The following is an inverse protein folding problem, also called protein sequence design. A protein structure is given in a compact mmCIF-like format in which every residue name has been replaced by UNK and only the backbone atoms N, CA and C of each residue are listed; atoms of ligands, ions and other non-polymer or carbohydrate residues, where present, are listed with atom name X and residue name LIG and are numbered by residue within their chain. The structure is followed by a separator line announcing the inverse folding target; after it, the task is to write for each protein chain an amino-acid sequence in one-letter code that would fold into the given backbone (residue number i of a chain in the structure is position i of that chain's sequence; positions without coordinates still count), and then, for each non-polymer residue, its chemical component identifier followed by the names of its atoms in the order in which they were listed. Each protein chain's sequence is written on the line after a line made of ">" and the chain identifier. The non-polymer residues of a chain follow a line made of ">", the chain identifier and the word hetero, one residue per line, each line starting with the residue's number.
data_IF_230299020584
#
_entry.id   IF_230299020584
#
_cell.length_a   1.000
_cell.length_b   1.000
_cell.length_c   1.000
_cell.angle_alpha   90.00
_cell.angle_beta   90.00
_cell.angle_gamma   90.00
#
_symmetry.space_group_name_H-M   'P 1'
#
loop_
_entity.id
_entity.type
_entity.pdbx_description
1 polymer ?
#
# COMPACT_ATOMS: atom_id res chain seq x y z
N UNK A 1 -62.27 -26.70 28.47
CA UNK A 1 -61.71 -25.74 29.67
C UNK A 1 -60.26 -27.02 29.97
N UNK A 2 -59.38 -26.66 28.71
CA UNK A 2 -57.94 -25.94 28.85
C UNK A 2 -57.09 -26.32 30.11
N UNK A 3 -56.53 -27.59 29.52
CA UNK A 3 -54.96 -27.16 29.74
C UNK A 3 -53.76 -27.85 28.89
N UNK A 4 -53.73 -26.57 27.73
CA UNK A 4 -53.03 -26.74 26.83
C UNK A 4 -51.58 -26.99 26.69
N UNK A 5 -51.23 -28.68 25.89
CA UNK A 5 -49.91 -28.85 25.21
C UNK A 5 -48.84 -28.05 26.12
N UNK A 6 -48.16 -29.07 26.77
CA UNK A 6 -46.99 -29.45 27.00
C UNK A 6 -46.36 -28.85 25.95
N UNK A 7 -46.16 -27.92 25.79
CA UNK A 7 -44.91 -27.41 23.92
C UNK A 7 -43.83 -28.20 24.54
N UNK A 8 -43.82 -29.47 23.69
CA UNK A 8 -42.13 -30.09 23.22
C UNK A 8 -41.57 -29.10 22.58
N UNK A 9 -40.61 -28.56 23.25
CA UNK A 9 -39.89 -27.45 22.59
C UNK A 9 -38.78 -28.44 22.18
N UNK A 10 -38.74 -28.18 20.57
CA UNK A 10 -37.83 -28.85 19.62
C UNK A 10 -36.69 -28.47 20.47
N UNK A 11 -35.45 -29.35 20.93
CA UNK A 11 -34.33 -29.16 21.03
C UNK A 11 -33.52 -28.89 19.86
N UNK A 12 -33.55 -27.43 19.30
CA UNK A 12 -33.01 -27.13 18.09
C UNK A 12 -31.30 -27.99 18.56
N UNK A 13 -30.88 -28.80 18.09
CA UNK A 13 -29.69 -29.70 17.42
C UNK A 13 -28.56 -27.87 17.54
N UNK A 14 -27.88 -27.63 18.07
CA UNK A 14 -26.90 -26.46 18.03
C UNK A 14 -25.75 -27.60 17.36
N UNK A 15 -25.58 -27.61 15.41
CA UNK A 15 -24.54 -28.28 15.42
C UNK A 15 -23.24 -28.06 15.78
N UNK A 16 -22.80 -28.32 17.09
CA UNK A 16 -21.47 -28.17 17.64
C UNK A 16 -20.41 -29.04 16.42
N UNK A 17 -20.12 -27.72 15.71
CA UNK A 17 -18.78 -27.40 14.57
C UNK A 17 -17.78 -27.72 15.82
N UNK A 18 -17.23 -28.49 16.34
CA UNK A 18 -16.28 -28.98 16.65
C UNK A 18 -14.73 -29.70 15.99
N UNK A 19 -13.97 -29.85 15.80
CA UNK A 19 -12.84 -31.06 15.91
C UNK A 19 -12.56 -30.14 14.17
N UNK A 20 -11.69 -30.12 13.59
CA UNK A 20 -10.33 -30.12 13.68
C UNK A 20 -9.86 -31.06 12.92
N UNK A 21 -9.89 -30.40 11.30
CA UNK A 21 -8.82 -30.68 10.20
C UNK A 21 -7.75 -30.56 10.68
N UNK A 22 -6.77 -31.76 10.24
CA UNK A 22 -5.06 -31.70 10.83
C UNK A 22 -4.43 -30.27 10.07
N UNK A 23 -4.16 -29.35 10.53
CA UNK A 23 -3.12 -28.43 9.86
C UNK A 23 -2.79 -28.36 8.44
N UNK A 24 -2.16 -26.61 8.30
CA UNK A 24 -1.46 -25.95 9.05
C UNK A 24 -1.65 -25.16 9.83
N UNK A 25 -2.01 -25.25 11.25
CA UNK A 25 -1.77 -23.48 11.92
C UNK A 25 -0.97 -22.84 11.49
N UNK A 26 0.13 -23.02 10.45
CA UNK A 26 0.99 -21.74 9.67
C UNK A 26 -0.20 -20.80 8.88
N UNK A 27 -1.30 -21.84 8.33
CA UNK A 27 -2.44 -20.84 7.21
C UNK A 27 -2.47 -19.78 7.90
N UNK A 28 -3.14 -20.43 8.80
CA UNK A 28 -3.98 -19.50 9.47
C UNK A 28 -3.27 -18.22 10.65
N UNK A 29 -2.47 -18.77 11.32
CA UNK A 29 -1.18 -17.59 11.54
C UNK A 29 -0.71 -16.62 10.19
N UNK A 30 -0.66 -17.30 9.07
CA UNK A 30 0.28 -16.44 7.99
C UNK A 30 -1.04 -15.17 7.73
N UNK A 31 -2.15 -15.34 7.71
CA UNK A 31 -3.80 -14.55 7.30
C UNK A 31 -3.99 -13.92 8.44
N UNK A 32 -3.76 -13.88 9.76
CA UNK A 32 -3.63 -13.18 11.19
C UNK A 32 -2.76 -12.32 11.06
N UNK A 33 -1.26 -12.67 10.56
CA UNK A 33 -0.02 -11.61 10.28
C UNK A 33 -0.21 -11.13 9.19
N UNK A 34 -0.99 -11.33 8.22
CA UNK A 34 -1.09 -10.46 7.25
C UNK A 34 -2.03 -9.72 7.65
N UNK A 35 -3.51 -9.69 8.46
CA UNK A 35 -4.20 -8.81 8.85
C UNK A 35 -3.75 -7.70 9.63
N UNK A 36 -2.65 -8.24 10.66
CA UNK A 36 -2.14 -7.21 11.59
C UNK A 36 -0.99 -6.49 10.32
N UNK A 37 -0.86 -7.11 9.66
CA UNK A 37 0.00 -5.83 8.65
C UNK A 37 -0.35 -4.91 7.92
N UNK A 38 -1.64 -4.88 7.47
CA UNK A 38 -2.51 -4.16 7.10
C UNK A 38 -3.12 -3.49 7.99
N UNK A 39 -3.61 -3.83 9.10
CA UNK A 39 -3.51 -2.69 10.18
C UNK A 39 -2.52 -1.90 10.82
N UNK A 40 -1.66 -2.03 10.87
CA UNK A 40 -0.29 -1.61 10.85
C UNK A 40 -0.11 -0.34 9.40
N UNK A 41 0.19 -0.93 8.73
CA UNK A 41 0.07 -0.19 6.97
C UNK A 41 -1.34 0.95 7.32
N UNK A 42 -2.36 0.55 7.51
CA UNK A 42 -3.63 1.75 7.69
C UNK A 42 -3.06 2.68 8.55
N UNK A 43 -2.12 2.61 9.61
CA UNK A 43 -1.58 3.37 10.83
C UNK A 43 -0.30 4.08 10.00
N UNK A 44 0.14 3.83 9.03
CA UNK A 44 0.94 4.44 8.36
C UNK A 44 -0.21 5.89 7.55
N UNK A 45 -0.27 6.88 7.69
CA UNK A 45 -0.91 8.05 7.46
C UNK A 45 -0.21 8.12 5.55
N UNK A 46 -1.46 7.43 4.92
CA UNK A 46 -1.65 7.34 3.34
C UNK A 46 -1.50 9.02 3.12
N UNK A 47 -0.81 9.53 2.58
CA UNK A 47 -0.76 11.21 2.23
C UNK A 47 -2.05 10.95 1.02
N UNK A 48 -2.38 12.04 1.28
CA UNK A 48 -3.87 12.12 0.03
C UNK A 48 -2.58 12.58 -0.97
N UNK A 49 -3.47 11.76 -2.24
CA UNK A 49 -3.39 12.30 -3.65
C UNK A 49 -2.36 13.26 -4.26
N UNK A 50 -3.26 15.02 -3.50
CA UNK A 50 -2.51 16.07 -3.58
C UNK A 50 -1.41 16.40 -2.94
N UNK A 51 -1.07 15.57 -1.49
CA UNK A 51 0.24 15.88 -1.25
C UNK A 51 1.21 15.48 -2.19
N UNK A 52 0.98 13.79 -2.42
CA UNK A 52 1.99 13.28 -3.83
C UNK A 52 1.77 13.77 -4.98
N UNK A 53 1.45 14.78 -5.34
CA UNK A 53 1.40 15.96 -6.20
C UNK A 53 2.15 16.75 -5.90
N UNK A 54 1.85 17.23 -5.09
CA UNK A 54 3.03 18.55 -4.62
C UNK A 54 4.26 18.17 -4.12
N UNK A 55 4.91 16.96 -3.80
CA UNK A 55 6.21 16.57 -3.87
C UNK A 55 6.33 16.32 -4.69
N UNK A 56 5.53 15.35 -5.82
CA UNK A 56 6.28 15.24 -7.29
C UNK A 56 6.72 16.98 -8.08
N UNK A 57 6.22 17.15 -7.92
CA UNK A 57 5.89 18.98 -8.65
C UNK A 57 7.45 19.34 -7.77
N UNK A 58 7.55 19.67 -6.48
CA UNK A 58 9.33 20.01 -6.26
C UNK A 58 10.49 19.80 -7.22
N UNK A 59 10.25 18.32 -7.05
CA UNK A 59 10.85 17.04 -7.37
C UNK A 59 11.31 17.43 -9.19
N UNK A 60 10.32 18.10 -10.07
CA UNK A 60 10.24 18.31 -11.48
C UNK A 60 10.78 19.76 -11.60
N UNK A 61 10.51 20.80 -10.27
CA UNK A 61 10.91 21.62 -10.66
C UNK A 61 12.73 21.49 -10.63
N UNK A 62 12.92 20.89 -10.03
CA UNK A 62 14.23 21.40 -9.42
C UNK A 62 15.51 20.23 -10.51
N UNK A 63 14.52 19.39 -10.59
CA UNK A 63 15.32 18.81 -12.22
C UNK A 63 15.17 19.46 -13.21
N UNK A 64 14.28 20.22 -13.70
CA UNK A 64 14.12 20.79 -14.53
C UNK A 64 15.38 22.10 -14.18
N UNK A 65 15.38 22.64 -13.36
CA UNK A 65 16.24 23.62 -13.14
C UNK A 65 17.58 23.25 -13.48
N UNK A 66 18.14 22.21 -12.65
CA UNK A 66 19.67 21.31 -12.82
C UNK A 66 19.09 21.16 -14.21
N UNK A 67 18.90 20.44 -14.76
CA UNK A 67 18.87 20.42 -16.67
C UNK A 67 19.33 21.51 -17.28
N UNK A 68 18.55 22.88 -17.14
CA UNK A 68 18.51 23.62 -17.59
C UNK A 68 20.63 24.39 -17.86
N UNK A 69 20.72 24.32 -16.08
CA UNK A 69 22.01 24.42 -16.30
C UNK A 69 22.90 23.82 -16.87
N UNK A 70 22.72 22.50 -16.54
CA UNK A 70 23.90 21.40 -17.09
C UNK A 70 23.12 21.74 -18.77
N UNK A 71 22.03 21.76 -19.52
CA UNK A 71 21.96 21.98 -20.88
C UNK A 71 22.89 23.51 -21.12
N UNK A 72 22.96 24.61 -20.64
CA UNK A 72 23.66 25.67 -20.90
C UNK A 72 24.90 25.19 -20.76
N UNK A 73 25.50 24.63 -19.48
CA UNK A 73 27.26 24.57 -19.73
C UNK A 73 27.64 23.72 -20.71
N UNK A 74 26.47 22.90 -20.84
CA UNK A 74 27.23 21.68 -22.39
C UNK A 74 26.89 22.64 -23.50
N UNK A 75 26.46 23.60 -23.49
CA UNK A 75 26.54 24.42 -24.66
C UNK A 75 27.38 25.38 -24.94
N UNK A 76 28.27 25.93 -23.47
CA UNK A 76 29.23 27.61 -23.69
C UNK A 76 30.53 25.83 -23.71
N UNK A 77 30.90 24.73 -23.16
CA UNK A 77 31.58 23.61 -22.89
C UNK A 77 32.02 23.49 -25.16
N UNK A 78 30.51 23.17 -25.65
CA UNK A 78 30.74 22.46 -27.07
C UNK A 78 30.91 23.90 -27.93
N UNK A 79 30.57 25.11 -27.26
CA UNK A 79 31.43 25.91 -28.30
C UNK A 79 33.14 26.31 -28.05
N UNK A 80 33.55 25.90 -26.87
CA UNK A 80 34.54 26.81 -26.23
C UNK A 80 35.53 25.21 -26.78
N UNK A 81 35.48 24.43 -27.13
CA UNK A 81 36.09 23.20 -27.53
C UNK A 81 36.05 22.95 -29.36
N UNK A 82 35.03 23.58 -29.35
CA UNK A 82 34.85 24.01 -31.19
C UNK A 82 35.68 24.79 -31.51
N UNK A 83 36.06 26.29 -30.62
CA UNK A 83 36.77 27.35 -30.57
C UNK A 83 38.49 26.92 -30.99
N UNK A 84 38.70 25.88 -29.74
CA UNK A 84 39.76 25.56 -29.64
C UNK A 84 40.70 24.53 -30.55
N UNK A 85 39.78 23.47 -30.49
CA UNK A 85 40.28 21.92 -31.04
C UNK A 85 39.84 22.68 -32.92
N UNK A 86 38.89 23.33 -33.54
CA UNK A 86 38.16 23.65 -34.73
C UNK A 86 39.00 24.72 -35.29
N UNK A 87 40.47 25.34 -35.15
CA UNK A 87 40.97 26.52 -35.72
C UNK A 87 42.17 25.60 -36.04
#
# INVERSE_FOLDING_TARGET
>A
MSDTVDAAVPDRDRPSGGAAGDRPRLGARLALFYRQVVSELRKVIWPTRRDLLSYTWVVIIFVTVVAIIVAGLDLIFAKVVLRVFGG
#
